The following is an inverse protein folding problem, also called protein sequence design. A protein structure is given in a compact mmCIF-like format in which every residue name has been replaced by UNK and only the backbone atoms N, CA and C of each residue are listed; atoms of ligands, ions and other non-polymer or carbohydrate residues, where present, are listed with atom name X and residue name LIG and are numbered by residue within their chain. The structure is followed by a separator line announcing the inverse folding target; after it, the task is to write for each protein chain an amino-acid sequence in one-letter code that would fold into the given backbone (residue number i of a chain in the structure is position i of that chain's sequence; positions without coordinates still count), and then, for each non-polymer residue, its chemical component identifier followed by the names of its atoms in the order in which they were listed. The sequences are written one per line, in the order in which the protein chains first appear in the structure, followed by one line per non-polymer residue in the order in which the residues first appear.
data_IF_157974074303
#
_entry.id   IF_157974074303
#
_cell.length_a   1.000
_cell.length_b   1.000
_cell.length_c   1.000
_cell.angle_alpha   90.00
_cell.angle_beta   90.00
_cell.angle_gamma   90.00
#
_symmetry.space_group_name_H-M   'P 1'
#
loop_
_entity.id
_entity.type
_entity.pdbx_description
1 polymer ?
#
# COMPACT_ATOMS: atom_id res chain seq x y z
N UNK A 1 -27.42 -7.51 5.82
CA UNK A 1 -26.82 -6.81 6.81
C UNK A 1 -24.98 -7.10 6.85
N UNK A 2 -24.29 -5.32 6.47
CA UNK A 2 -23.34 -5.38 6.43
C UNK A 2 -22.55 -5.13 8.11
N UNK A 3 -22.06 -5.94 8.05
CA UNK A 3 -21.02 -6.37 9.81
C UNK A 3 -19.94 -5.05 9.74
N UNK A 4 -19.30 -5.41 8.34
CA UNK A 4 -18.23 -4.15 8.02
C UNK A 4 -18.89 -2.26 8.35
N UNK A 5 -20.37 -2.59 7.70
CA UNK A 5 -20.45 -1.07 8.03
C UNK A 5 -20.17 -0.62 9.60
N UNK A 6 -21.37 -1.60 10.15
CA UNK A 6 -21.02 -1.56 11.42
C UNK A 6 -20.34 -1.02 12.15
N UNK A 7 -19.38 -2.00 12.29
CA UNK A 7 -18.18 -2.09 12.88
C UNK A 7 -17.18 -0.71 12.94
N UNK A 8 -17.40 -0.71 11.06
CA UNK A 8 -16.48 0.89 11.00
C UNK A 8 -17.13 1.87 11.52
N UNK A 9 -17.99 1.86 12.04
CA UNK A 9 -18.71 3.31 12.75
C UNK A 9 -18.01 3.53 14.10
N UNK A 10 -17.91 2.08 14.75
CA UNK A 10 -17.22 2.24 16.05
C UNK A 10 -15.68 1.98 16.16
N UNK A 11 -14.85 1.21 15.26
CA UNK A 11 -13.33 1.67 14.95
C UNK A 11 -13.20 3.09 14.34
N UNK A 12 -13.87 3.98 13.56
CA UNK A 12 -13.32 5.36 13.07
C UNK A 12 -13.22 6.31 14.24
N UNK A 13 -13.85 5.66 15.62
CA UNK A 13 -13.46 6.70 16.58
C UNK A 13 -12.29 6.42 17.33
N UNK A 14 -11.51 5.59 17.44
CA UNK A 14 -10.57 5.24 17.61
C UNK A 14 -9.25 5.01 16.43
N UNK A 15 -9.45 4.46 15.29
CA UNK A 15 -8.50 5.14 14.17
C UNK A 15 -9.44 5.33 12.94
N UNK A 16 -9.72 6.28 12.81
CA UNK A 16 -10.48 6.93 11.62
C UNK A 16 -9.84 6.82 9.98
N UNK A 17 -11.03 6.22 9.00
CA UNK A 17 -9.66 5.61 7.81
C UNK A 17 -9.20 6.98 7.28
N UNK A 18 -7.91 6.73 7.25
CA UNK A 18 -7.39 8.37 6.53
C UNK A 18 -7.83 7.98 4.84
N UNK A 19 -7.84 8.90 4.19
CA UNK A 19 -7.30 9.31 2.66
C UNK A 19 -5.94 9.27 2.06
N UNK A 20 -5.98 7.98 1.12
CA UNK A 20 -4.47 7.93 0.78
C UNK A 20 -4.83 8.09 -0.59
N UNK A 21 -3.72 7.59 -1.62
CA UNK A 21 -3.61 7.21 -3.40
C UNK A 21 -3.08 5.89 -3.20
N UNK A 22 -3.83 4.86 -4.09
CA UNK A 22 -3.01 3.61 -4.68
C UNK A 22 -2.55 4.15 -5.59
N UNK A 23 -0.91 4.32 -6.00
CA UNK A 23 -0.76 4.51 -7.05
C UNK A 23 -0.24 3.02 -7.87
N UNK A 24 -0.95 2.43 -8.52
CA UNK A 24 -1.13 1.36 -9.70
C UNK A 24 -0.18 1.86 -10.68
N UNK A 25 0.40 0.39 -11.16
CA UNK A 25 1.17 0.81 -11.91
C UNK A 25 0.73 0.11 -13.39
N UNK A 26 -0.13 0.75 -14.24
CA UNK A 26 -0.56 0.13 -15.65
C UNK A 26 -0.02 -0.19 -16.93
N UNK A 27 1.17 0.16 -16.87
CA UNK A 27 2.30 -0.41 -17.71
C UNK A 27 3.73 0.01 -18.06
N UNK A 28 4.09 -0.30 -19.18
CA UNK A 28 5.69 0.32 -19.12
C UNK A 28 5.87 1.23 -20.46
N UNK A 29 5.92 2.54 -20.62
CA UNK A 29 5.91 3.30 -22.00
C UNK A 29 7.45 2.94 -22.50
N UNK A 30 7.80 2.81 -23.64
CA UNK A 30 9.28 3.07 -24.79
C UNK A 30 9.30 3.89 -25.31
N UNK A 31 10.01 4.49 -25.39
CA UNK A 31 10.74 5.72 -25.64
C UNK A 31 11.56 5.20 -27.01
N UNK A 32 11.96 6.24 -28.21
CA UNK A 32 12.76 5.93 -29.46
C UNK A 32 14.40 5.33 -29.29
N UNK A 33 14.63 5.66 -27.62
CA UNK A 33 16.16 5.15 -27.53
C UNK A 33 15.85 4.13 -26.78
N UNK A 34 14.60 3.22 -27.04
CA UNK A 34 14.44 2.12 -26.06
C UNK A 34 14.68 1.79 -24.42
N UNK A 35 14.69 3.70 -24.23
CA UNK A 35 13.99 3.54 -22.52
C UNK A 35 12.71 3.60 -22.12
N UNK A 36 12.98 2.40 -21.16
CA UNK A 36 11.66 2.69 -20.01
C UNK A 36 11.02 3.30 -19.29
N UNK A 37 9.91 3.65 -19.34
CA UNK A 37 8.96 4.68 -18.45
C UNK A 37 8.27 4.00 -17.63
N UNK A 38 7.94 3.60 -16.56
CA UNK A 38 6.90 2.81 -15.82
C UNK A 38 5.94 3.52 -15.66
N UNK A 39 4.37 3.60 -16.11
CA UNK A 39 3.47 4.32 -16.07
C UNK A 39 2.37 4.44 -15.21
N UNK A 40 2.24 5.10 -14.23
CA UNK A 40 1.41 4.78 -12.86
C UNK A 40 -0.28 5.52 -13.20
N UNK A 41 -1.14 5.04 -12.38
CA UNK A 41 -2.25 5.85 -11.79
C UNK A 41 -2.68 6.12 -10.51
N UNK A 42 -2.88 7.00 -10.17
CA UNK A 42 -3.13 7.12 -8.83
C UNK A 42 -4.63 7.52 -8.47
N UNK A 43 -5.08 6.19 -7.94
CA UNK A 43 -6.66 6.11 -7.46
C UNK A 43 -6.77 6.35 -5.95
N UNK A 44 -7.72 7.44 -5.48
CA UNK A 44 -8.20 7.51 -4.46
C UNK A 44 -9.06 6.58 -3.87
N UNK A 45 -8.48 6.17 -2.26
CA UNK A 45 -8.61 5.31 -1.26
C UNK A 45 -9.14 5.60 -0.27
N UNK A 46 -9.83 4.89 0.52
CA UNK A 46 -9.63 5.15 2.15
C UNK A 46 -8.53 3.56 2.73
N UNK A 47 -7.92 4.33 4.07
CA UNK A 47 -7.08 3.21 3.92
C UNK A 47 -7.10 3.10 5.87
N UNK A 48 -7.31 1.95 6.62
CA UNK A 48 -6.75 1.82 7.66
C UNK A 48 -5.88 1.84 8.46
N UNK A 49 -4.78 2.51 8.70
CA UNK A 49 -3.43 2.24 9.45
C UNK A 49 -2.64 1.56 10.37
N UNK A 50 -2.37 0.73 10.85
CA UNK A 50 -1.77 0.04 12.34
C UNK A 50 -0.27 -0.19 11.84
N UNK A 51 0.17 -0.35 13.32
CA UNK A 51 1.34 -0.96 13.15
C UNK A 51 2.19 -2.32 12.85
N UNK A 52 3.20 -2.57 12.54
CA UNK A 52 3.15 -4.06 11.82
C UNK A 52 3.30 -5.15 13.00
N UNK A 53 2.69 -5.63 13.25
CA UNK A 53 2.72 -6.90 14.69
C UNK A 53 4.36 -7.09 14.66
N UNK A 54 4.52 -7.39 15.71
CA UNK A 54 6.03 -7.60 15.91
C UNK A 54 6.66 -8.87 15.65
N UNK A 55 5.55 -9.97 15.55
CA UNK A 55 5.83 -11.20 15.15
C UNK A 55 5.77 -11.33 13.65
N UNK A 56 5.42 -10.74 12.93
CA UNK A 56 5.46 -10.14 11.36
C UNK A 56 6.16 -9.86 11.15
N UNK A 57 7.42 -9.08 12.28
CA UNK A 57 8.15 -7.91 11.66
C UNK A 57 9.61 -9.19 12.19
N UNK A 58 9.62 -10.26 12.94
CA UNK A 58 10.35 -11.46 13.13
C UNK A 58 10.89 -12.00 11.95
N UNK A 59 9.63 -12.44 10.97
CA UNK A 59 9.51 -13.21 9.92
C UNK A 59 10.21 -12.29 8.59
N UNK A 60 10.32 -10.95 9.36
CA UNK A 60 10.98 -9.89 7.82
C UNK A 60 12.17 -9.90 8.42
N UNK A 61 12.49 -10.03 9.51
CA UNK A 61 13.55 -9.39 10.32
C UNK A 61 15.34 -9.86 9.94
N UNK A 62 15.03 -10.57 9.05
CA UNK A 62 16.64 -10.86 8.33
C UNK A 62 17.04 -9.79 7.25
N UNK A 63 15.86 -8.80 7.17
CA UNK A 63 16.07 -8.58 5.62
C UNK A 63 16.04 -6.74 5.54
N UNK A 64 15.76 -5.89 6.89
CA UNK A 64 15.49 -4.54 6.52
C UNK A 64 14.93 -4.22 7.57
N UNK A 65 16.77 -3.56 8.28
CA UNK A 65 15.80 -3.30 10.33
C UNK A 65 15.82 -2.09 10.02
N UNK A 66 16.38 -1.04 9.06
CA UNK A 66 16.10 -0.08 8.63
C UNK A 66 14.85 0.58 8.17
N UNK A 67 13.89 0.37 7.67
CA UNK A 67 13.16 0.49 6.68
C UNK A 67 11.49 0.54 7.16
N UNK A 68 10.83 1.83 7.96
CA UNK A 68 9.80 1.59 8.66
C UNK A 68 8.42 0.80 7.83
N UNK A 69 8.11 -0.44 8.12
CA UNK A 69 6.85 -1.01 7.99
C UNK A 69 5.57 -0.50 8.66
N UNK A 70 4.69 -1.15 8.24
CA UNK A 70 2.90 -0.58 8.45
C UNK A 70 2.36 -1.66 7.86
N UNK A 71 1.36 -2.22 8.72
CA UNK A 71 -0.15 -3.23 8.09
C UNK A 71 -0.91 -1.85 7.52
N UNK A 72 -1.86 -2.27 6.46
CA UNK A 72 -2.70 -1.48 5.92
C UNK A 72 -3.70 -2.40 5.51
N UNK A 73 -5.24 -1.96 5.80
CA UNK A 73 -6.58 -2.41 5.57
C UNK A 73 -6.75 -1.50 4.11
N UNK A 74 -7.10 -1.88 3.46
CA UNK A 74 -8.02 -1.29 1.94
C UNK A 74 -9.23 -1.80 1.58
N UNK A 75 -9.82 -1.09 1.42
CA UNK A 75 -10.74 -1.67 0.55
C UNK A 75 -10.80 -1.97 -1.02
N UNK A 76 -11.10 -2.91 -1.81
CA UNK A 76 -10.47 -3.22 -3.27
C UNK A 76 -8.88 -4.22 -3.47
N UNK A 77 -9.02 -4.21 -4.49
CA UNK A 77 -7.87 -4.89 -4.90
C UNK A 77 -6.42 -4.15 -4.95
N UNK A 78 -5.50 -4.58 -4.31
CA UNK A 78 -4.14 -4.01 -4.62
C UNK A 78 -3.16 -5.26 -5.35
N UNK A 79 -1.93 -5.20 -5.81
CA UNK A 79 -1.38 -5.91 -6.72
C UNK A 79 0.07 -6.05 -5.73
N UNK A 80 0.77 -7.06 -4.93
CA UNK A 80 2.46 -7.02 -5.13
C UNK A 80 2.84 -7.23 -6.06
N UNK A 81 4.15 -6.64 -6.45
CA UNK A 81 5.25 -7.11 -7.13
C UNK A 81 5.43 -8.37 -7.60
N UNK A 82 4.80 -8.75 -8.53
CA UNK A 82 4.66 -10.49 -9.32
C UNK A 82 5.55 -9.85 -10.55
N UNK A 83 6.69 -10.49 -10.44
CA UNK A 83 7.93 -10.66 -11.26
C UNK A 83 7.27 -11.18 -12.65
N UNK A 84 6.93 -12.32 -12.49
CA UNK A 84 6.36 -13.18 -13.64
C UNK A 84 5.08 -12.19 -14.17
N UNK A 85 4.50 -11.72 -13.80
CA UNK A 85 3.23 -10.92 -14.85
C UNK A 85 3.46 -9.50 -15.08
N UNK A 86 4.53 -9.52 -14.66
CA UNK A 86 5.46 -7.99 -15.09
C UNK A 86 4.13 -6.54 -14.33
N UNK A 87 3.41 -7.41 -13.48
CA UNK A 87 2.78 -6.51 -12.72
C UNK A 87 2.97 -6.04 -11.58
N UNK A 88 2.35 -5.14 -10.55
CA UNK A 88 2.73 -4.67 -8.84
C UNK A 88 4.17 -4.03 -8.98
N UNK A 89 4.38 -3.62 -7.48
CA UNK A 89 5.48 -2.04 -7.11
C UNK A 89 3.87 -1.13 -7.31
N UNK A 90 2.68 -1.97 -6.97
CA UNK A 90 2.06 -0.41 -6.33
C UNK A 90 2.66 -0.01 -4.80
N UNK A 91 2.49 1.53 -4.74
CA UNK A 91 2.81 2.20 -3.53
C UNK A 91 1.36 3.06 -3.12
N UNK A 92 1.67 3.23 -2.09
CA UNK A 92 0.76 3.52 -1.10
C UNK A 92 0.89 5.56 -1.11
N UNK A 93 0.37 6.29 -0.59
CA UNK A 93 0.93 7.57 -0.66
C UNK A 93 0.08 8.25 0.68
N UNK A 94 0.24 8.34 1.67
CA UNK A 94 -0.27 8.93 2.86
C UNK A 94 0.89 9.62 3.36
N UNK A 95 0.23 10.75 4.18
CA UNK A 95 1.24 10.97 5.34
C UNK A 95 2.34 11.84 4.71
N UNK A 96 2.23 12.04 3.62
CA UNK A 96 3.49 13.03 2.64
C UNK A 96 4.04 12.09 2.12
N UNK A 97 4.28 10.73 2.27
CA UNK A 97 5.32 9.65 2.16
C UNK A 97 4.81 8.61 1.07
N UNK A 98 5.58 7.87 0.13
CA UNK A 98 5.64 6.68 -0.47
C UNK A 98 5.96 5.81 -0.05
N UNK A 99 4.93 4.87 -0.16
CA UNK A 99 5.15 3.55 0.91
C UNK A 99 4.62 2.36 -0.48
N UNK A 100 5.62 1.55 -0.41
CA UNK A 100 5.94 0.30 -1.29
C UNK A 100 5.05 -0.84 -0.64
N UNK A 101 4.30 -1.26 -1.33
CA UNK A 101 3.46 -2.56 -1.14
C UNK A 101 4.40 -3.91 -1.14
N UNK A 102 4.58 -4.37 0.32
CA UNK A 102 6.25 -5.57 -0.15
C UNK A 102 5.14 -6.77 0.02
N UNK A 103 4.26 -7.11 0.89
CA UNK A 103 3.00 -8.10 1.15
C UNK A 103 1.60 -7.98 0.69
N UNK A 104 1.22 -9.12 0.86
CA UNK A 104 -0.39 -9.20 0.77
C UNK A 104 -0.33 -10.29 1.48
N UNK A 105 -0.61 -9.94 2.69
CA UNK A 105 -1.24 -10.72 3.86
C UNK A 105 -2.29 -11.75 3.68
N UNK A 106 -3.83 -10.88 2.70
CA UNK A 106 -5.41 -11.15 2.81
C UNK A 106 -5.59 -10.65 1.77
N UNK A 107 -6.37 -11.53 0.84
CA UNK A 107 -7.42 -11.10 -0.02
C UNK A 107 -8.79 -11.63 -0.17
N UNK A 108 -9.66 -10.83 0.02
CA UNK A 108 -11.02 -11.94 0.53
C UNK A 108 -11.92 -12.15 -0.81
N UNK A 109 -11.13 -11.20 -1.93
CA UNK A 109 -12.18 -11.19 -2.93
C UNK A 109 -12.10 -9.94 -4.03
N UNK A 110 -12.71 -9.82 -5.15
CA UNK A 110 -12.38 -8.66 -6.01
C UNK A 110 -12.37 -6.89 -5.42
N UNK A 111 -13.82 -7.19 -4.44
CA UNK A 111 -14.34 -5.57 -3.98
C UNK A 111 -14.23 -5.79 -2.01
N UNK A 112 -13.42 -7.13 -2.20
CA UNK A 112 -13.54 -6.81 -0.81
C UNK A 112 -12.26 -6.40 -0.07
N UNK A 113 -12.51 -6.69 1.25
CA UNK A 113 -10.64 -6.10 2.21
C UNK A 113 -9.87 -6.99 1.54
N UNK A 114 -8.68 -6.47 1.70
CA UNK A 114 -7.31 -6.87 1.70
C UNK A 114 -6.31 -6.24 2.80
N UNK A 115 -5.25 -6.56 2.88
CA UNK A 115 -4.45 -6.68 4.26
C UNK A 115 -3.43 -6.60 3.82
N UNK A 116 -2.17 -5.71 3.71
CA UNK A 116 -1.04 -5.25 3.20
C UNK A 116 -0.11 -4.81 4.25
N UNK A 117 1.34 -5.70 3.60
CA UNK A 117 2.52 -4.92 4.62
C UNK A 117 2.92 -4.22 3.49
N UNK A 118 3.44 -2.72 4.15
CA UNK A 118 4.10 -1.48 3.23
C UNK A 118 5.39 -1.25 4.14
N UNK A 119 6.20 -0.88 2.80
CA UNK A 119 7.36 -0.06 3.67
C UNK A 119 7.89 1.23 2.85
N UNK A 120 8.47 2.18 3.67
CA UNK A 120 8.33 3.22 3.49
C UNK A 120 9.89 3.59 2.74
N UNK A 121 9.83 4.04 1.31
CA UNK A 121 10.29 4.22 0.21
C UNK A 121 11.46 5.26 0.51
N UNK A 122 10.23 6.45 0.52
CA UNK A 122 10.89 7.71 0.27
C UNK A 122 10.26 8.50 2.09
N UNK A 123 11.22 9.48 2.44
CA UNK A 123 11.00 9.77 3.57
C UNK A 123 10.35 11.21 2.84
N UNK A 124 9.13 11.83 4.15
CA UNK A 124 8.37 12.87 3.21
C UNK A 124 9.35 13.80 3.07
N UNK A 125 9.46 14.26 1.66
CA UNK A 125 10.32 15.01 0.77
C UNK A 125 9.41 16.58 1.57
N UNK A 126 10.64 17.20 2.76
CA UNK A 126 10.45 18.54 3.43
C UNK A 126 10.65 19.40 1.64
N UNK A 127 9.04 19.82 1.69
CA UNK A 127 9.17 21.01 0.83
C UNK A 127 9.97 22.27 1.07
N UNK A 128 11.02 22.65 0.21
CA UNK A 128 12.09 24.15 0.54
C UNK A 128 10.75 25.39 0.35
N UNK A 129 10.84 26.23 1.43
CA UNK A 129 10.30 27.18 0.98
C UNK A 129 10.74 28.16 0.09
#
# INVERSE_FOLDING_TARGET
MNLFSLTAGVTAALNPLQPAKLRRMTGTKYAADYSTTPLYEDIPVMIDIQPAPSNVLQLIGNITQQSENRTVYLRGNAHTLSRPLQSGGDSLIFEGSEWLITKILEQWGPNEWCRLIVTRQTPQRSQPN
#
